data_IF_238337887138
#
_entry.id   IF_238337887138
#
_cell.length_a   1.000
_cell.length_b   1.000
_cell.length_c   1.000
_cell.angle_alpha   90.00
_cell.angle_beta   90.00
_cell.angle_gamma   90.00
#
_symmetry.space_group_name_H-M   'P 1'
#
loop_
_entity.id
_entity.type
_entity.pdbx_description
1 polymer ?
#
# COMPACT_ATOMS: atom_id res chain seq x y z
N UNK A 1 9.22 14.40 -6.58
CA UNK A 1 8.26 16.11 -7.06
C UNK A 1 8.49 16.32 -5.40
N UNK A 2 8.09 15.91 -4.25
CA UNK A 2 7.50 15.94 -3.36
C UNK A 2 9.40 16.66 -2.72
N UNK A 3 10.06 15.67 -2.99
CA UNK A 3 11.82 16.01 -2.89
C UNK A 3 12.47 17.36 -3.61
N UNK A 4 11.80 17.73 -4.47
CA UNK A 4 11.81 19.12 -5.21
C UNK A 4 11.65 20.27 -5.02
N UNK A 5 9.38 20.69 -4.71
CA UNK A 5 9.10 21.31 -3.82
C UNK A 5 9.22 21.51 -2.10
N UNK A 6 8.77 20.42 -1.64
CA UNK A 6 8.84 20.64 0.09
C UNK A 6 9.31 19.48 0.42
N UNK A 7 10.93 19.03 0.19
CA UNK A 7 11.38 17.74 1.16
C UNK A 7 11.44 17.10 2.27
N UNK A 8 11.46 18.51 3.33
CA UNK A 8 11.25 19.05 4.58
C UNK A 8 9.61 18.37 4.70
N UNK A 9 8.64 18.42 3.92
CA UNK A 9 7.25 17.49 4.49
C UNK A 9 6.90 16.22 4.96
N UNK A 10 8.24 15.19 4.71
CA UNK A 10 8.05 14.05 5.24
C UNK A 10 8.70 14.06 6.42
N UNK A 11 9.77 14.75 7.18
CA UNK A 11 9.79 15.01 8.90
C UNK A 11 8.78 15.31 9.39
N UNK A 12 7.33 16.12 9.04
CA UNK A 12 5.68 15.64 9.37
C UNK A 12 5.31 14.79 9.24
N UNK A 13 5.34 14.72 7.80
CA UNK A 13 4.30 13.49 7.71
C UNK A 13 4.90 11.76 7.09
N UNK A 14 5.85 11.42 7.76
CA UNK A 14 6.44 9.81 8.17
C UNK A 14 6.03 8.81 6.82
N UNK A 15 5.22 8.94 6.62
CA UNK A 15 4.23 8.03 5.51
C UNK A 15 2.98 8.92 4.98
N UNK A 16 3.17 9.80 4.61
CA UNK A 16 2.19 10.89 4.05
C UNK A 16 0.69 9.80 3.12
N UNK A 17 1.59 8.94 2.36
CA UNK A 17 0.75 8.10 1.42
C UNK A 17 -0.47 7.61 2.44
N UNK A 18 -0.47 7.39 3.50
CA UNK A 18 -1.15 6.20 3.83
C UNK A 18 -1.92 7.27 5.03
N UNK A 19 -2.17 8.51 5.13
CA UNK A 19 -2.61 9.70 5.98
C UNK A 19 -3.14 10.11 5.12
N UNK A 20 -4.30 10.11 5.59
CA UNK A 20 -5.54 11.31 5.29
C UNK A 20 -5.60 12.39 5.28
N UNK A 21 -5.04 13.03 6.44
CA UNK A 21 -4.21 14.17 6.50
C UNK A 21 -2.99 15.08 5.32
N UNK A 22 -2.39 14.41 5.41
CA UNK A 22 -1.43 14.44 4.36
C UNK A 22 -1.39 14.54 3.56
N UNK A 23 -2.07 13.68 2.70
CA UNK A 23 -3.16 13.69 1.30
C UNK A 23 -3.95 14.50 1.23
N UNK A 24 -4.17 15.73 1.99
CA UNK A 24 -5.38 16.34 2.64
C UNK A 24 -4.75 17.99 1.85
N UNK A 25 -3.81 17.77 3.17
CA UNK A 25 -3.13 19.20 2.93
C UNK A 25 -2.55 19.12 1.64
N UNK A 26 -1.74 17.92 1.07
CA UNK A 26 -1.37 18.08 -0.31
C UNK A 26 -2.05 18.50 -1.41
N UNK A 27 -3.38 18.43 -1.36
CA UNK A 27 -4.44 18.63 -2.40
C UNK A 27 -4.54 20.27 -2.17
N UNK A 28 -4.93 20.81 -0.75
CA UNK A 28 -5.06 22.09 -0.31
C UNK A 28 -3.80 23.40 -0.93
N UNK A 29 -2.57 22.57 -0.14
CA UNK A 29 -1.68 23.89 0.36
C UNK A 29 -0.51 22.69 0.32
N UNK A 30 0.14 21.98 -0.88
CA UNK A 30 1.37 21.65 -0.91
C UNK A 30 2.54 21.97 -0.51
N UNK A 31 2.79 23.41 -1.26
CA UNK A 31 4.29 24.15 -1.20
C UNK A 31 4.30 25.07 0.27
N UNK A 32 5.48 25.25 0.24
CA UNK A 32 6.00 25.94 1.28
C UNK A 32 5.21 27.71 1.49
N UNK A 33 5.12 28.34 -0.06
CA UNK A 33 4.77 29.05 -0.34
C UNK A 33 3.13 29.59 0.24
N UNK A 34 2.31 28.57 -0.34
CA UNK A 34 1.02 27.99 0.48
C UNK A 34 0.70 28.14 1.67
N UNK A 35 1.30 27.28 2.26
CA UNK A 35 1.59 27.22 4.14
C UNK A 35 2.12 28.47 4.73
N UNK A 36 2.60 29.16 4.28
CA UNK A 36 3.75 30.82 4.93
C UNK A 36 2.71 31.79 4.42
N UNK A 37 1.45 31.33 3.77
CA UNK A 37 0.45 32.68 2.97
C UNK A 37 -0.73 32.71 4.11
N UNK A 38 -0.60 31.13 4.97
CA UNK A 38 -1.72 31.45 5.43
C UNK A 38 -1.42 31.39 7.23
N UNK A 39 -2.60 31.88 8.14
CA UNK A 39 -2.31 32.07 9.58
C UNK A 39 -2.38 30.65 10.02
N UNK A 40 -1.90 30.11 11.54
CA UNK A 40 -2.20 29.22 12.31
C UNK A 40 -3.64 28.82 12.07
N UNK A 41 -4.57 29.32 12.36
CA UNK A 41 -6.09 28.73 12.78
C UNK A 41 -6.85 28.44 10.98
N UNK A 42 -5.96 29.38 9.52
CA UNK A 42 -6.35 28.89 8.74
C UNK A 42 -5.82 27.38 8.45
N UNK A 43 -4.55 27.35 8.53
CA UNK A 43 -3.58 25.92 8.31
C UNK A 43 -4.62 24.54 9.41
N UNK A 44 -5.41 24.74 10.57
CA UNK A 44 -5.54 24.02 11.68
C UNK A 44 -6.97 23.97 10.76
N UNK A 45 -7.78 24.94 10.59
CA UNK A 45 -8.90 24.65 9.52
C UNK A 45 -8.65 23.43 8.53
N UNK A 46 -7.89 23.81 8.09
CA UNK A 46 -7.63 22.74 6.41
C UNK A 46 -7.60 21.25 7.27
N UNK A 47 -6.78 20.97 8.07
CA UNK A 47 -6.39 19.67 8.51
C UNK A 47 -7.74 19.27 9.46
N UNK A 48 -8.45 19.94 9.82
CA UNK A 48 -9.54 19.62 10.42
C UNK A 48 -10.73 19.35 9.47
N UNK A 49 -11.00 19.65 8.26
CA UNK A 49 -11.60 19.04 6.98
C UNK A 49 -11.03 17.25 6.68
N UNK A 50 -10.34 17.46 7.03
CA UNK A 50 -9.33 15.66 7.32
C UNK A 50 -9.52 14.69 8.45
N UNK A 51 -9.56 15.39 9.37
CA UNK A 51 -9.06 14.55 10.55
C UNK A 51 -10.38 14.98 11.51
N UNK A 52 -10.50 14.36 12.85
CA UNK A 52 -11.18 14.35 14.12
C UNK A 52 -10.03 15.84 14.78
N UNK A 53 -11.05 17.03 15.32
CA UNK A 53 -10.45 18.38 15.93
C UNK A 53 -9.03 18.20 17.11
N UNK A 54 -8.93 16.84 17.82
CA UNK A 54 -7.58 17.21 18.40
C UNK A 54 -5.94 17.24 17.83
N UNK A 55 -6.25 17.04 16.71
CA UNK A 55 -4.76 16.72 15.60
C UNK A 55 -4.26 18.15 15.31
N UNK A 56 -5.18 19.18 14.95
CA UNK A 56 -4.71 20.59 13.93
C UNK A 56 -3.94 21.06 14.30
N UNK A 57 -3.35 21.33 15.52
CA UNK A 57 -2.41 22.78 16.27
C UNK A 57 -1.41 22.26 16.00
N UNK A 58 -0.38 21.05 16.91
CA UNK A 58 0.62 20.76 16.76
C UNK A 58 1.16 20.54 15.28
N UNK A 59 0.34 19.79 14.78
CA UNK A 59 0.30 19.58 13.11
C UNK A 59 0.86 20.71 12.23
N UNK A 60 -0.17 21.95 12.57
CA UNK A 60 0.07 23.08 12.26
C UNK A 60 1.28 23.40 12.03
N UNK A 61 1.79 23.41 13.62
CA UNK A 61 2.87 24.01 14.13
C UNK A 61 4.12 23.60 13.19
N UNK A 62 4.14 22.42 13.42
CA UNK A 62 5.43 21.45 12.31
C UNK A 62 5.25 21.47 11.30
N UNK A 63 4.10 22.00 9.91
CA UNK A 63 4.02 22.40 9.11
C UNK A 63 4.67 23.87 8.32
N UNK A 64 4.17 24.70 9.59
CA UNK A 64 4.44 25.90 9.02
C UNK A 64 6.32 25.99 9.76
N UNK A 65 6.83 25.27 10.68
CA UNK A 65 7.86 25.20 10.88
C UNK A 65 9.03 24.69 9.56
N UNK A 66 8.62 23.58 8.89
CA UNK A 66 8.94 22.76 7.60
C UNK A 66 9.20 23.91 6.87
N UNK A 67 8.00 24.45 6.70
CA UNK A 67 7.91 25.53 5.54
C UNK A 67 8.75 26.75 5.42
N UNK A 68 9.18 27.33 6.71
CA UNK A 68 10.25 28.19 6.88
C UNK A 68 11.50 28.36 6.58
N UNK A 69 11.88 26.67 6.76
CA UNK A 69 13.27 26.16 6.65
C UNK A 69 13.04 25.89 5.36
N UNK A 70 12.31 25.67 4.95
CA UNK A 70 12.42 24.80 3.07
C UNK A 70 13.04 25.32 2.02
N UNK A 71 14.39 23.87 1.87
CA UNK A 71 14.88 24.72 0.65
C UNK A 71 13.73 24.05 -0.76
N UNK A 72 12.98 23.83 -0.65
CA UNK A 72 11.90 23.28 -1.90
C UNK A 72 12.50 24.49 -3.01
N UNK A 73 12.11 24.13 -4.62
CA UNK A 73 11.52 25.20 -5.58
C UNK A 73 10.53 26.18 -5.24
N UNK A 74 10.58 27.36 -6.08
CA UNK A 74 9.60 28.05 -5.86
C UNK A 74 9.38 28.49 -7.11
N UNK A 75 9.81 28.31 -8.24
CA UNK A 75 9.52 28.42 -9.62
C UNK A 75 8.77 26.88 -10.21
N UNK A 76 7.90 27.82 -10.93
CA UNK A 76 6.94 26.50 -11.93
C UNK A 76 6.36 25.95 -10.86
N UNK A 77 5.68 26.76 -9.98
CA UNK A 77 4.46 26.09 -8.40
C UNK A 77 3.56 25.85 -9.13
N UNK A 78 2.78 26.09 -10.38
CA UNK A 78 0.97 26.29 -11.19
C UNK A 78 1.92 24.76 -11.73
N UNK A 79 2.66 24.57 -12.20
CA UNK A 79 2.83 23.18 -13.35
C UNK A 79 3.26 22.24 -12.42
N UNK A 80 3.96 22.56 -11.46
CA UNK A 80 4.01 21.55 -10.61
C UNK A 80 2.78 21.03 -9.85
N UNK A 81 1.79 22.00 -8.92
CA UNK A 81 0.53 22.03 -8.59
C UNK A 81 -0.19 21.11 -9.47
N UNK A 82 -0.44 21.62 -11.16
CA UNK A 82 -1.69 20.56 -11.61
C UNK A 82 -0.58 18.86 -11.94
N UNK A 83 0.69 19.32 -11.86
CA UNK A 83 0.75 17.70 -11.78
C UNK A 83 0.83 17.21 -10.37
N UNK A 84 0.89 17.85 -9.14
CA UNK A 84 0.48 17.14 -8.09
C UNK A 84 -0.64 16.55 -8.41
N UNK A 85 -1.83 17.38 -8.49
CA UNK A 85 -3.18 16.95 -8.34
C UNK A 85 -3.57 15.68 -9.15
N UNK A 86 -2.85 15.88 -10.75
CA UNK A 86 -3.09 14.61 -11.60
C UNK A 86 -2.40 13.21 -10.95
N UNK A 87 -1.21 13.39 -10.37
CA UNK A 87 -0.47 11.93 -9.72
C UNK A 87 -1.46 11.91 -8.69
N UNK A 88 -2.03 13.19 -7.28
CA UNK A 88 -3.24 12.16 -6.60
C UNK A 88 -4.26 11.99 -6.89
N UNK A 89 -4.99 12.25 -8.06
CA UNK A 89 -5.84 11.50 -8.44
C UNK A 89 -5.96 10.18 -9.02
N UNK A 90 -4.75 10.03 -9.71
CA UNK A 90 -4.27 8.41 -10.49
C UNK A 90 -4.02 7.70 -9.16
N UNK A 91 -3.34 7.99 -8.05
CA UNK A 91 -3.33 7.85 -6.57
C UNK A 91 -4.77 7.09 -6.31
N UNK A 92 -6.09 8.01 -6.14
CA UNK A 92 -7.08 7.47 -5.73
C UNK A 92 -8.05 6.78 -6.77
N UNK A 93 -7.67 6.90 -8.02
CA UNK A 93 -8.28 6.34 -8.84
C UNK A 93 -7.60 4.67 -8.70
N UNK A 94 -6.85 4.46 -8.49
CA UNK A 94 -5.96 3.15 -8.41
C UNK A 94 -5.95 2.37 -6.71
N UNK A 95 -6.37 3.35 -5.75
CA UNK A 95 -6.29 2.87 -4.81
C UNK A 95 -8.06 2.68 -4.63
N UNK A 96 -9.02 3.11 -4.84
CA UNK A 96 -10.06 2.56 -5.14
C UNK A 96 -10.49 2.02 -5.96
N UNK A 97 -9.81 1.39 -7.03
CA UNK A 97 -10.01 -0.38 -8.00
C UNK A 97 -9.40 -1.81 -7.30
N UNK A 98 -8.24 -1.06 -6.97
CA UNK A 98 -7.88 -1.93 -5.78
C UNK A 98 -8.74 -2.71 -4.78
N UNK A 99 -9.12 -1.74 -3.94
CA UNK A 99 -10.37 -1.87 -2.81
C UNK A 99 -11.74 -2.61 -3.58
N UNK A 100 -11.74 -2.24 -4.46
CA UNK A 100 -13.11 -2.81 -4.95
C UNK A 100 -12.71 -4.38 -5.52
N UNK A 101 -11.39 -4.54 -6.45
CA UNK A 101 -11.19 -6.07 -6.25
C UNK A 101 -10.87 -6.69 -5.22
N UNK A 102 -10.20 -6.26 -4.14
CA UNK A 102 -9.97 -7.34 -2.71
C UNK A 102 -11.47 -7.26 -1.88
N UNK A 103 -12.16 -6.18 -2.42
CA UNK A 103 -13.76 -6.68 -1.98
C UNK A 103 -14.37 -7.81 -2.75
N UNK A 104 -14.25 -8.01 -4.33
CA UNK A 104 -14.95 -8.52 -5.21
C UNK A 104 -13.93 -9.70 -5.17
N UNK A 105 -12.88 -10.23 -4.49
CA UNK A 105 -11.92 -10.98 -4.31
C UNK A 105 -12.23 -11.87 -2.80
N UNK A 106 -13.08 -11.64 -1.97
CA UNK A 106 -13.47 -12.00 -0.84
C UNK A 106 -14.55 -12.36 -0.95
N UNK A 107 -15.75 -11.81 -1.48
CA UNK A 107 -16.87 -12.82 -1.97
C UNK A 107 -16.99 -13.47 -2.52
N UNK A 108 -16.04 -13.71 -4.08
CA UNK A 108 -16.16 -14.99 -4.87
C UNK A 108 -15.52 -16.12 -3.78
N UNK A 109 -14.68 -15.59 -2.66
CA UNK A 109 -13.55 -16.85 -1.99
C UNK A 109 -15.07 -17.07 -1.09
N UNK A 110 -15.80 -16.12 -0.69
CA UNK A 110 -16.65 -17.03 0.61
C UNK A 110 -17.74 -18.27 -0.40
N UNK A 111 -17.88 -18.36 -1.65
CA UNK A 111 -18.79 -18.44 -2.50
C UNK A 111 -17.90 -19.85 -2.76
N UNK A 112 -16.68 -20.01 -2.61
CA UNK A 112 -15.96 -21.47 -3.06
C UNK A 112 -15.77 -22.44 -1.83
N UNK A 113 -16.68 -22.22 -0.57
CA UNK A 113 -16.93 -22.68 0.59
C UNK A 113 -15.23 -22.78 1.33
N UNK A 114 -14.16 -22.79 0.88
CA UNK A 114 -12.75 -22.94 1.15
C UNK A 114 -12.14 -21.41 1.92
N UNK A 115 -13.30 -20.59 2.38
CA UNK A 115 -12.95 -19.41 3.16
C UNK A 115 -11.96 -19.86 4.80
N UNK A 116 -12.62 -20.39 5.10
CA UNK A 116 -12.44 -20.27 6.84
C UNK A 116 -11.91 -21.43 7.05
N UNK A 117 -11.36 -22.80 5.92
CA UNK A 117 -10.37 -23.49 5.67
C UNK A 117 -8.78 -22.48 5.38
N UNK A 118 -8.97 -21.50 4.74
CA UNK A 118 -7.72 -20.98 4.45
C UNK A 118 -7.40 -20.24 5.17
N UNK A 119 -8.36 -19.26 5.33
CA UNK A 119 -7.95 -18.17 6.70
C UNK A 119 -7.56 -18.92 8.39
N UNK A 120 -7.84 -19.98 8.18
CA UNK A 120 -7.41 -20.57 9.92
C UNK A 120 -6.03 -20.51 9.76
N UNK A 121 -5.32 -20.98 8.77
CA UNK A 121 -3.76 -20.80 8.79
C UNK A 121 -2.86 -19.89 9.02
N UNK A 122 -2.48 -19.46 9.99
CA UNK A 122 -1.58 -18.72 10.43
C UNK A 122 -0.84 -17.94 9.40
N UNK A 123 -0.86 -16.44 9.17
CA UNK A 123 -0.73 -15.92 8.19
C UNK A 123 -0.78 -16.26 6.97
N UNK A 124 -2.17 -16.30 6.51
CA UNK A 124 -3.23 -16.73 5.50
C UNK A 124 -4.14 -15.51 5.74
N UNK A 125 -4.44 -14.10 4.67
CA UNK A 125 -5.16 -13.84 4.80
C UNK A 125 -6.22 -13.73 3.76
N UNK A 126 -7.09 -13.09 3.74
CA UNK A 126 -8.49 -13.53 2.83
C UNK A 126 -7.72 -13.52 1.16
N UNK A 127 -7.12 -12.13 0.65
CA UNK A 127 -6.17 -12.07 -0.76
C UNK A 127 -5.28 -13.14 -0.54
N UNK A 128 -4.44 -13.51 -0.09
CA UNK A 128 -3.58 -15.01 -0.17
C UNK A 128 -4.70 -16.00 -0.76
N UNK A 129 -5.79 -15.91 0.46
CA UNK A 129 -6.69 -17.67 0.20
C UNK A 129 -7.33 -17.41 -1.17
N UNK A 130 -7.68 -16.29 -1.91
CA UNK A 130 -8.53 -16.02 -2.79
C UNK A 130 -7.34 -16.58 -4.09
N UNK A 131 -6.40 -15.46 -4.40
CA UNK A 131 -4.84 -16.07 -4.67
C UNK A 131 -4.52 -16.86 -5.30
N UNK A 132 -4.76 -17.58 -3.53
CA UNK A 132 -4.22 -19.26 -3.70
C UNK A 132 -5.25 -20.17 -4.83
N UNK A 133 -6.53 -19.85 -4.21
CA UNK A 133 -7.52 -20.68 -4.67
C UNK A 133 -7.90 -19.83 -6.46
N UNK A 134 -7.50 -19.05 -6.77
CA UNK A 134 -7.51 -18.38 -7.65
C UNK A 134 -6.68 -19.22 -9.00
N UNK A 135 -5.30 -19.34 -8.63
CA UNK A 135 -3.97 -20.00 -9.12
C UNK A 135 -4.79 -21.53 -9.38
N UNK A 136 -5.07 -22.00 -8.25
CA UNK A 136 -4.77 -23.24 -8.30
C UNK A 136 -6.54 -24.23 -8.79
N UNK A 137 -7.53 -23.36 -9.00
CA UNK A 137 -8.58 -23.56 -9.00
C UNK A 137 -9.44 -24.36 -7.95
N UNK A 138 -10.07 -25.89 -8.36
CA UNK A 138 -10.47 -26.81 -7.43
C UNK A 138 -9.68 -27.17 -6.88
N UNK A 139 -9.51 -27.38 -5.47
CA UNK A 139 -8.61 -28.12 -5.17
C UNK A 139 -8.55 -29.45 -5.10
N UNK A 140 -10.16 -30.18 -5.45
CA UNK A 140 -9.79 -31.88 -5.78
C UNK A 140 -9.74 -32.27 -6.91
N UNK A 141 -9.26 -31.00 -7.65
CA UNK A 141 -8.57 -31.82 -9.25
C UNK A 141 -6.82 -32.43 -9.17
N UNK A 142 -6.79 -32.27 -7.96
CA UNK A 142 -5.14 -32.63 -7.28
C UNK A 142 -5.68 -33.85 -6.61
N UNK A 143 -5.15 -35.04 -6.96
CA UNK A 143 -4.69 -36.24 -6.10
C UNK A 143 -3.96 -36.50 -5.01
N UNK A 144 -2.87 -35.75 -4.91
CA UNK A 144 -1.93 -35.29 -4.27
C UNK A 144 -1.01 -34.35 -3.93
N UNK A 145 -0.88 -33.46 -2.75
CA UNK A 145 -0.54 -31.52 -2.64
C UNK A 145 0.86 -31.93 -3.34
N UNK A 146 1.67 -32.83 -3.46
CA UNK A 146 2.82 -32.64 -4.58
C UNK A 146 2.44 -32.19 -5.46
N UNK A 147 1.83 -32.54 -6.04
CA UNK A 147 0.92 -32.29 -7.59
C UNK A 147 1.37 -30.16 -7.05
N UNK A 148 0.21 -29.73 -6.00
CA UNK A 148 0.07 -28.16 -6.10
C UNK A 148 1.42 -27.26 -5.67
N UNK A 149 2.10 -28.13 -4.89
CA UNK A 149 3.99 -27.92 -4.52
C UNK A 149 4.48 -27.45 -6.13
N UNK A 150 4.63 -28.38 -7.08
CA UNK A 150 4.73 -28.77 -8.29
C UNK A 150 4.60 -27.51 -9.26
N UNK A 151 3.09 -27.51 -9.24
CA UNK A 151 2.44 -25.84 -10.09
C UNK A 151 2.61 -24.84 -9.69
N UNK A 152 3.17 -24.70 -8.58
CA UNK A 152 4.11 -23.16 -7.33
C UNK A 152 5.18 -23.46 -7.97
N UNK A 153 5.82 -24.28 -8.95
CA UNK A 153 7.11 -24.09 -9.27
C UNK A 153 8.29 -24.94 -8.26
N UNK A 154 7.67 -25.56 -7.65
CA UNK A 154 8.65 -26.07 -6.43
C UNK A 154 8.92 -27.61 -6.73
N UNK A 155 10.16 -28.15 -6.55
CA UNK A 155 10.52 -29.39 -6.80
C UNK A 155 10.57 -29.74 -5.67
N UNK A 156 10.07 -30.42 -4.39
CA UNK A 156 10.43 -31.52 -3.44
C UNK A 156 11.35 -32.57 -4.23
N UNK A 157 12.93 -32.25 -4.40
CA UNK A 157 13.47 -33.64 -4.77
C UNK A 157 13.43 -34.52 -3.65
N UNK A 158 12.85 -35.59 -2.92
CA UNK A 158 13.64 -36.71 -2.20
C UNK A 158 15.00 -36.99 -2.61
N UNK A 159 15.88 -36.72 -2.47
CA UNK A 159 17.06 -37.24 -2.38
C UNK A 159 17.49 -38.39 -1.83
N UNK A 160 16.73 -39.37 -2.17
CA UNK A 160 16.99 -40.86 -1.97
C UNK A 160 17.64 -41.33 -2.48
N UNK A 161 19.11 -41.37 -2.62
CA UNK A 161 20.08 -41.91 -2.96
C UNK A 161 20.70 -42.67 -1.78
N UNK A 162 20.76 -44.37 -1.99
CA UNK A 162 20.78 -45.20 -0.97
C UNK A 162 20.98 -45.12 0.18
N UNK A 163 20.34 -45.55 1.00
CA UNK A 163 20.17 -45.71 2.72
C UNK A 163 20.28 -44.95 3.62
N UNK A 164 20.20 -43.53 2.95
CA UNK A 164 19.39 -42.73 4.01
C UNK A 164 18.39 -41.90 3.54
N UNK A 165 17.42 -41.72 4.51
CA UNK A 165 16.44 -39.98 4.77
C UNK A 165 17.14 -38.72 5.24
N UNK A 166 17.35 -38.00 4.30
CA UNK A 166 17.20 -36.69 4.89
C UNK A 166 16.44 -35.67 4.42
N UNK A 167 16.46 -34.92 5.62
CA UNK A 167 15.36 -33.72 5.62
C UNK A 167 15.01 -33.08 3.57
N UNK A 168 13.93 -33.41 3.66
CA UNK A 168 13.46 -32.73 2.23
C UNK A 168 13.50 -31.17 1.40
N UNK A 169 14.38 -30.76 0.50
CA UNK A 169 15.00 -29.92 0.24
C UNK A 169 14.04 -29.35 -0.95
N UNK A 170 13.93 -28.10 -0.97
CA UNK A 170 13.14 -27.40 -1.61
C UNK A 170 14.01 -26.84 -2.93
N UNK A 171 13.95 -27.86 -3.66
CA UNK A 171 14.63 -27.08 -5.38
C UNK A 171 14.13 -26.43 -6.07
N UNK A 172 14.36 -24.87 -6.40
CA UNK A 172 13.32 -24.08 -7.25
C UNK A 172 13.82 -24.13 -8.51
N UNK A 173 12.88 -24.24 -9.51
CA UNK A 173 13.76 -24.56 -10.83
C UNK A 173 12.52 -23.41 -11.83
N UNK A 174 13.34 -22.33 -11.66
CA UNK A 174 12.21 -21.44 -13.04
C UNK A 174 12.51 -21.99 -14.60
N UNK A 175 11.12 -21.94 -14.94
CA UNK A 175 11.11 -21.99 -16.45
C UNK A 175 11.52 -21.28 -17.09
N UNK A 176 12.13 -21.43 -18.08
CA UNK A 176 11.99 -20.31 -18.97
C UNK A 176 11.13 -20.00 -20.50
#
# INVERSE_FOLDING_TARGET
MLDEYFPEFETVFKSFIKGKVALHILKRIPFPTDILGLTLEDIISVIREAAKKSVGKKKAEELIRAAKVSIGVKVGLEGARIRLNNLLEEYELYHNQLEKIEKEMAQELEKTGYKDILTSIPGIGIISAASFIGEIGDPKRFSNPQQIIRLAGYNLVEDSSGKHKSKTMISKQIRK
#
